data_IF_806468190014
#
_entry.id   IF_806468190014
#
_cell.length_a   1.000
_cell.length_b   1.000
_cell.length_c   1.000
_cell.angle_alpha   90.00
_cell.angle_beta   90.00
_cell.angle_gamma   90.00
#
_symmetry.space_group_name_H-M   'P 1'
#
loop_
_entity.id
_entity.type
_entity.pdbx_description
1 polymer ?
#
# COMPACT_ATOMS: atom_id res chain seq x y z
N UNK A 1 18.41 12.70 -2.56
CA UNK A 1 17.06 12.98 -1.65
C UNK A 1 17.36 11.95 -0.40
N UNK A 2 16.75 12.04 0.78
CA UNK A 2 16.90 11.00 1.70
C UNK A 2 15.11 11.16 1.99
N UNK A 3 15.09 9.66 2.57
CA UNK A 3 13.75 9.21 3.21
C UNK A 3 13.28 10.00 4.06
N UNK A 4 12.02 10.65 4.35
CA UNK A 4 11.42 11.28 5.25
C UNK A 4 11.31 10.44 6.71
N UNK A 5 11.49 10.55 7.92
CA UNK A 5 11.17 9.64 9.12
C UNK A 5 9.56 10.20 9.21
N UNK A 6 9.02 9.17 9.67
CA UNK A 6 7.90 8.79 9.87
C UNK A 6 6.46 9.51 8.89
N UNK A 7 7.43 8.77 7.49
CA UNK A 7 6.04 9.50 6.22
C UNK A 7 6.00 8.50 5.78
N UNK A 8 5.27 7.18 6.53
CA UNK A 8 4.23 6.15 5.70
C UNK A 8 3.21 6.44 4.72
N UNK A 9 2.97 8.05 4.54
CA UNK A 9 2.02 8.62 3.81
C UNK A 9 2.71 8.46 1.96
N UNK A 10 3.76 8.82 2.63
CA UNK A 10 5.07 8.73 0.96
C UNK A 10 5.21 7.06 0.28
N UNK A 11 5.09 6.50 1.44
CA UNK A 11 5.39 4.90 1.16
C UNK A 11 4.41 4.04 0.42
N UNK A 12 4.53 3.98 -1.20
CA UNK A 12 3.69 3.42 -1.66
C UNK A 12 3.09 1.57 -1.71
N UNK A 13 4.20 0.99 -0.76
CA UNK A 13 4.05 -0.11 -0.41
C UNK A 13 2.98 -0.57 0.39
N UNK A 14 2.65 0.90 1.48
CA UNK A 14 1.74 0.58 2.59
C UNK A 14 0.31 0.37 2.14
N UNK A 15 -0.23 1.15 0.99
CA UNK A 15 -1.53 1.49 -0.05
C UNK A 15 -1.35 -0.29 -0.36
N UNK A 16 0.09 -0.99 -0.87
CA UNK A 16 -0.59 -2.43 -1.64
C UNK A 16 -0.45 -3.30 -0.11
N UNK A 17 -0.19 -3.23 1.01
CA UNK A 17 -0.48 -4.07 2.17
C UNK A 17 -1.99 -4.14 2.22
N UNK A 18 -2.94 -2.45 2.07
CA UNK A 18 -3.77 -2.48 2.04
C UNK A 18 -5.07 -2.94 1.43
N UNK A 19 -4.35 -2.93 0.01
CA UNK A 19 -4.98 -3.54 -1.03
C UNK A 19 -5.42 -4.82 -0.69
N UNK A 20 -4.15 -5.71 -0.58
CA UNK A 20 -3.69 -7.29 -0.42
C UNK A 20 -4.80 -7.31 0.91
N UNK A 21 -4.60 -6.57 2.15
CA UNK A 21 -6.06 -7.09 3.10
C UNK A 21 -7.34 -7.08 2.86
N UNK A 22 -7.82 -6.05 1.84
CA UNK A 22 -8.74 -5.51 1.09
C UNK A 22 -9.17 -6.95 0.46
N UNK A 23 -8.03 -7.61 -0.40
CA UNK A 23 -8.75 -8.81 -1.06
C UNK A 23 -8.69 -10.24 0.18
N UNK A 24 -8.24 -10.04 1.05
CA UNK A 24 -8.13 -11.18 2.10
C UNK A 24 -9.06 -11.03 2.94
N UNK A 25 -10.11 -9.86 3.05
CA UNK A 25 -10.64 -9.41 3.86
C UNK A 25 -11.94 -10.13 4.30
N UNK A 26 -12.61 -10.90 3.06
CA UNK A 26 -13.49 -11.90 3.26
C UNK A 26 -13.33 -13.50 3.32
N UNK A 27 -12.35 -13.80 3.36
CA UNK A 27 -11.61 -14.98 3.10
C UNK A 27 -10.77 -15.39 4.87
N UNK A 28 -11.44 -16.51 5.35
CA UNK A 28 -11.34 -17.06 6.19
C UNK A 28 -10.20 -18.07 6.34
N UNK A 29 -9.57 -18.00 6.97
CA UNK A 29 -8.28 -19.43 6.95
C UNK A 29 -8.54 -20.03 8.58
N UNK A 30 -7.69 -21.21 8.17
CA UNK A 30 -8.00 -21.94 9.55
C UNK A 30 -6.82 -22.08 10.20
N UNK A 31 -5.70 -21.72 9.54
CA UNK A 31 -4.28 -21.66 10.13
C UNK A 31 -3.23 -20.97 9.59
N UNK A 32 -2.30 -20.63 9.73
CA UNK A 32 -0.82 -19.85 9.49
C UNK A 32 -0.79 -20.38 8.26
N UNK A 33 -0.78 -21.49 7.75
CA UNK A 33 -0.19 -22.13 6.25
C UNK A 33 -1.47 -21.78 5.27
N UNK A 34 -2.61 -21.70 5.52
CA UNK A 34 -3.87 -21.10 4.82
C UNK A 34 -3.51 -19.97 4.25
N UNK A 35 -3.53 -19.04 5.69
CA UNK A 35 -3.04 -17.98 5.44
C UNK A 35 -2.64 -17.37 4.94
N UNK A 36 -0.96 -17.97 4.61
CA UNK A 36 -0.27 -17.91 4.00
C UNK A 36 -0.24 -17.89 2.24
N UNK A 37 -0.97 -19.21 1.77
CA UNK A 37 -1.16 -19.13 1.15
C UNK A 37 -2.37 -18.29 0.17
N UNK A 38 -3.33 -17.91 1.13
CA UNK A 38 -4.26 -17.09 0.68
C UNK A 38 -4.03 -15.74 0.46
N UNK A 39 -2.65 -15.10 1.42
CA UNK A 39 -2.02 -13.70 1.02
C UNK A 39 -1.30 -13.69 -0.34
N UNK A 40 -0.55 -15.24 -0.30
CA UNK A 40 0.05 -15.58 -1.63
C UNK A 40 -0.63 -15.19 -3.33
N UNK A 41 -1.52 -16.02 -2.82
CA UNK A 41 -2.45 -16.32 -4.07
C UNK A 41 -2.82 -15.18 -4.49
N UNK A 42 -3.65 -13.80 -3.43
CA UNK A 42 -4.10 -12.56 -3.71
C UNK A 42 -3.16 -12.20 -4.26
N UNK A 43 -1.70 -11.38 -3.33
CA UNK A 43 -0.55 -10.91 -4.19
C UNK A 43 -0.24 -11.42 -5.79
N UNK A 44 -0.48 -12.59 -5.80
CA UNK A 44 -0.24 -12.90 -7.32
C UNK A 44 -1.16 -12.39 -8.48
N UNK A 45 -2.35 -12.05 -7.69
CA UNK A 45 -3.26 -11.94 -8.36
C UNK A 45 -3.95 -9.70 -8.56
N UNK A 46 -2.66 -9.42 -7.93
CA UNK A 46 -2.91 -7.62 -7.79
C UNK A 46 -1.92 -7.34 -9.51
N UNK A 47 -3.09 -6.43 -10.04
CA UNK A 47 -2.58 -6.10 -11.66
C UNK A 47 -1.63 -5.16 -11.28
N UNK A 48 -0.46 -5.38 -12.17
CA UNK A 48 -0.11 -4.42 -12.60
C UNK A 48 0.06 -2.95 -12.71
N UNK A 49 -0.78 -2.95 -13.24
CA UNK A 49 -1.69 -1.88 -13.14
C UNK A 49 -1.79 -0.80 -12.06
N UNK A 50 -2.37 -1.81 -10.67
CA UNK A 50 -2.48 -1.37 -9.23
C UNK A 50 -0.99 -0.75 -8.74
N UNK A 51 -0.26 -1.34 -9.57
CA UNK A 51 1.32 -0.90 -9.05
C UNK A 51 1.88 0.34 -9.66
N UNK A 52 1.64 0.75 -10.85
CA UNK A 52 1.71 1.51 -11.66
C UNK A 52 0.96 2.87 -11.32
N UNK A 53 -0.42 2.82 -10.73
CA UNK A 53 -1.44 3.94 -10.16
C UNK A 53 -0.71 4.54 -9.10
N UNK A 54 -0.06 2.97 -7.99
CA UNK A 54 0.97 3.92 -6.81
C UNK A 54 2.00 4.37 -6.92
N UNK A 55 2.60 3.92 -7.69
CA UNK A 55 3.65 4.95 -8.71
C UNK A 55 3.27 6.45 -9.31
N UNK A 56 2.44 6.21 -10.43
CA UNK A 56 2.34 7.44 -10.84
C UNK A 56 1.49 8.39 -9.34
N UNK A 57 1.24 7.89 -8.20
CA UNK A 57 0.57 8.98 -7.41
C UNK A 57 1.76 9.46 -6.65
N UNK A 58 2.74 9.33 -6.92
CA UNK A 58 3.89 9.97 -5.48
C UNK A 58 4.04 11.08 -5.88
N UNK A 59 4.26 12.00 -7.01
CA UNK A 59 4.38 13.33 -7.42
C UNK A 59 3.11 13.52 -6.30
N UNK A 60 1.97 13.34 -6.77
CA UNK A 60 0.56 13.95 -6.07
C UNK A 60 1.01 13.90 -4.41
N UNK A 61 1.05 13.12 -3.69
CA UNK A 61 1.57 12.39 -2.43
C UNK A 61 3.18 13.73 -1.59
N UNK A 62 4.51 13.96 -2.73
CA UNK A 62 4.90 14.51 -2.13
C UNK A 62 4.25 16.36 -2.55
N UNK A 63 3.41 16.67 -3.29
CA UNK A 63 2.73 17.51 -3.46
C UNK A 63 1.99 17.64 -2.21
N UNK A 64 1.12 16.64 -1.99
CA UNK A 64 0.24 16.93 -0.31
C UNK A 64 1.08 17.39 0.67
N UNK A 65 2.26 15.96 0.91
CA UNK A 65 3.57 16.78 1.99
C UNK A 65 3.82 17.91 1.89
N UNK A 66 3.86 18.53 0.78
CA UNK A 66 4.03 19.98 0.66
C UNK A 66 3.66 21.53 0.85
N UNK A 67 2.27 20.97 0.50
CA UNK A 67 0.97 21.81 1.02
C UNK A 67 0.85 21.61 2.19
N UNK A 68 1.11 20.49 3.07
CA UNK A 68 0.98 20.35 4.24
C UNK A 68 1.55 20.66 5.04
N UNK A 69 3.11 21.27 4.33
CA UNK A 69 4.29 21.70 5.24
C UNK A 69 4.84 20.62 6.06
N UNK A 70 4.92 19.55 5.46
CA UNK A 70 5.61 18.26 6.10
C UNK A 70 4.70 17.80 7.37
N UNK A 71 3.41 18.42 7.43
CA UNK A 71 2.53 17.38 8.25
C UNK A 71 1.58 16.28 7.40
N UNK A 72 0.99 15.29 8.50
CA UNK A 72 0.40 14.25 8.03
C UNK A 72 -0.35 14.40 6.98
N UNK A 73 -0.72 13.51 5.51
CA UNK A 73 -1.67 14.21 4.96
C UNK A 73 -2.53 12.62 4.48
N UNK A 74 -3.56 12.77 3.89
CA UNK A 74 -4.60 11.73 3.26
C UNK A 74 -3.73 10.71 2.84
N UNK A 75 -3.08 10.39 2.46
CA UNK A 75 -2.16 9.24 1.77
C UNK A 75 -1.99 8.24 2.92
#
# INVERSE_FOLDING_TARGET
>A
MGWPSQSPDLNPIEHLWEELERRCANKRAKNCNEKFAQLLSEWNQIPMSTIDTLLNSMQRRCQAVIDARGFATKY
#
